data_IF_881121528883
#
_entry.id   IF_881121528883
#
_cell.length_a   1.000
_cell.length_b   1.000
_cell.length_c   1.000
_cell.angle_alpha   90.00
_cell.angle_beta   90.00
_cell.angle_gamma   90.00
#
_symmetry.space_group_name_H-M   'P 1'
#
loop_
_entity.id
_entity.type
_entity.pdbx_description
1 polymer ?
#
# COMPACT_ATOMS: atom_id res chain seq x y z
N UNK A 1 -22.32 11.17 6.99
CA UNK A 1 -21.83 10.04 6.51
C UNK A 1 -20.87 10.21 5.57
N UNK A 2 -19.78 9.95 5.23
CA UNK A 2 -18.64 9.84 4.10
C UNK A 2 -19.53 9.08 3.07
N UNK A 3 -19.21 10.00 1.46
CA UNK A 3 -19.77 9.96 0.23
C UNK A 3 -18.69 9.43 -0.20
N UNK A 4 -18.79 8.02 -0.61
CA UNK A 4 -17.98 7.02 -1.44
C UNK A 4 -18.38 6.85 -2.48
N UNK A 5 -17.75 6.80 -4.10
CA UNK A 5 -18.40 6.46 -5.09
C UNK A 5 -16.96 5.85 -5.88
N UNK A 6 -17.62 4.08 -6.14
CA UNK A 6 -16.63 3.02 -6.86
C UNK A 6 -16.75 2.76 -8.14
N UNK A 7 -16.22 3.14 -9.10
CA UNK A 7 -16.33 2.79 -10.79
C UNK A 7 -15.18 1.27 -11.20
N UNK A 8 -15.40 0.71 -11.39
CA UNK A 8 -15.09 -0.43 -11.09
C UNK A 8 -14.88 -1.10 -13.49
N UNK A 9 -13.06 -1.53 -13.34
CA UNK A 9 -13.06 -2.03 -14.46
C UNK A 9 -12.97 -1.08 -15.55
N UNK A 10 -13.12 0.12 -15.24
CA UNK A 10 -13.56 1.07 -16.43
C UNK A 10 -12.17 1.14 -17.62
N UNK A 11 -12.32 1.52 -19.09
CA UNK A 11 -11.31 2.13 -20.02
C UNK A 11 -10.18 3.01 -19.55
N UNK A 12 -9.10 2.77 -20.21
CA UNK A 12 -8.20 3.42 -19.46
C UNK A 12 -7.17 3.34 -20.61
N UNK A 13 -6.69 4.48 -21.03
CA UNK A 13 -5.96 5.03 -22.29
C UNK A 13 -4.26 4.21 -22.20
N UNK A 14 -4.13 4.02 -20.75
CA UNK A 14 -2.74 3.75 -20.15
C UNK A 14 -2.23 2.60 -20.15
N UNK A 15 -3.60 2.18 -19.25
CA UNK A 15 -3.75 0.84 -18.31
C UNK A 15 -4.12 -0.34 -19.13
N UNK A 16 -5.14 0.09 -20.21
CA UNK A 16 -6.11 -0.55 -20.80
C UNK A 16 -7.52 -0.65 -20.02
N UNK A 17 -7.47 -1.62 -18.80
CA UNK A 17 -8.50 -1.02 -17.65
C UNK A 17 -8.25 0.15 -16.72
N UNK A 18 -8.76 0.55 -15.62
CA UNK A 18 -8.58 0.37 -14.51
C UNK A 18 -9.90 0.62 -13.28
N UNK A 19 -10.02 0.67 -12.32
CA UNK A 19 -10.82 0.93 -11.27
C UNK A 19 -10.62 2.24 -10.62
N UNK A 20 -12.00 3.13 -9.89
CA UNK A 20 -11.25 4.58 -9.90
C UNK A 20 -12.15 5.06 -8.24
N UNK A 21 -11.40 5.21 -7.28
CA UNK A 21 -11.97 4.99 -5.98
C UNK A 21 -12.21 6.80 -5.55
N UNK A 22 -13.51 7.50 -5.18
CA UNK A 22 -13.44 8.72 -4.97
C UNK A 22 -14.41 8.99 -3.31
N UNK A 23 -13.99 9.63 -2.40
CA UNK A 23 -14.12 9.32 -1.50
C UNK A 23 -14.13 11.16 -0.57
N UNK A 24 -15.75 11.64 -0.50
CA UNK A 24 -15.39 13.13 0.16
C UNK A 24 -15.30 13.43 1.23
N UNK A 25 -14.73 14.73 1.74
CA UNK A 25 -14.55 15.12 3.21
C UNK A 25 -13.40 14.43 3.78
N UNK A 26 -12.44 13.30 3.32
CA UNK A 26 -11.23 13.04 3.43
C UNK A 26 -10.34 13.32 2.21
N UNK A 27 -9.20 13.90 2.97
CA UNK A 27 -7.81 13.84 2.48
C UNK A 27 -7.35 12.97 3.13
N UNK A 28 -6.53 11.88 2.10
CA UNK A 28 -5.54 11.05 2.87
C UNK A 28 -4.18 11.19 3.42
N UNK A 29 -4.06 10.46 3.96
CA UNK A 29 -2.87 10.79 5.71
C UNK A 29 -1.90 9.95 4.82
N UNK A 30 -0.24 9.92 5.01
CA UNK A 30 0.79 9.33 4.62
C UNK A 30 0.61 8.47 4.74
N UNK A 31 0.20 7.38 5.75
CA UNK A 31 0.58 5.73 6.13
C UNK A 31 -0.96 5.14 5.15
N UNK A 32 -2.20 6.18 4.60
CA UNK A 32 -3.07 5.33 4.02
C UNK A 32 -2.07 5.39 2.34
N UNK A 33 -1.84 6.66 2.15
CA UNK A 33 -0.89 7.01 0.91
C UNK A 33 0.26 6.04 0.62
N UNK A 34 0.56 5.30 1.84
CA UNK A 34 1.60 4.39 1.65
C UNK A 34 0.94 2.85 1.58
N UNK A 35 -0.24 2.46 2.17
CA UNK A 35 -0.77 1.01 2.06
C UNK A 35 -1.13 1.25 0.51
N UNK A 36 -1.73 2.28 -0.05
CA UNK A 36 -2.33 1.97 -1.30
C UNK A 36 -1.20 2.22 -2.27
N UNK A 37 0.13 2.57 -2.21
CA UNK A 37 1.31 2.13 -3.08
C UNK A 37 1.78 0.91 -3.06
N UNK A 38 1.82 0.05 -1.79
CA UNK A 38 1.99 -1.34 -1.65
C UNK A 38 1.18 -2.40 -2.80
N UNK A 39 0.48 -2.28 -2.77
CA UNK A 39 -1.14 -2.95 -3.31
C UNK A 39 -1.21 -2.25 -5.14
N UNK A 40 -1.29 -0.88 -4.79
CA UNK A 40 -1.16 -0.13 -6.46
C UNK A 40 -0.38 0.67 -6.57
N UNK A 41 1.03 0.41 -6.82
CA UNK A 41 1.97 1.51 -7.10
C UNK A 41 2.52 2.35 -8.05
N UNK A 42 1.21 1.90 -9.48
CA UNK A 42 0.85 2.99 -10.64
C UNK A 42 -0.47 3.46 -9.84
N UNK A 43 -0.60 3.81 -9.03
CA UNK A 43 -1.97 4.77 -8.44
C UNK A 43 -1.52 6.14 -8.65
N UNK A 44 -2.36 6.75 -8.74
CA UNK A 44 -2.59 8.41 -8.67
C UNK A 44 -3.46 8.84 -8.02
N UNK A 45 -3.34 10.22 -7.19
CA UNK A 45 -4.19 10.39 -5.65
C UNK A 45 -4.53 11.60 -6.43
N UNK A 46 -5.65 12.25 -6.59
CA UNK A 46 -5.91 13.72 -6.66
C UNK A 46 -6.99 14.45 -5.64
N UNK A 47 -6.03 15.11 -5.33
CA UNK A 47 -7.01 16.30 -4.32
C UNK A 47 -7.66 17.13 -4.78
N UNK A 48 -9.30 17.35 -5.17
CA UNK A 48 -10.12 17.97 -4.84
C UNK A 48 -10.78 18.87 -4.15
N UNK A 49 -10.66 20.25 -4.32
CA UNK A 49 -11.39 21.70 -3.31
C UNK A 49 -12.06 22.16 -4.33
N UNK A 50 -13.20 23.01 -4.14
CA UNK A 50 -14.05 23.63 -4.57
C UNK A 50 -14.10 22.92 -6.31
N UNK A 51 -14.34 21.86 -6.52
CA UNK A 51 -14.64 20.93 -7.83
C UNK A 51 -13.13 21.35 -8.74
N UNK A 52 -12.48 21.77 -8.14
CA UNK A 52 -11.27 21.74 -8.97
C UNK A 52 -9.76 20.72 -8.19
N UNK A 53 -9.48 20.04 -9.41
CA UNK A 53 -8.11 18.99 -8.87
C UNK A 53 -6.71 20.30 -8.62
N UNK A 54 -6.51 20.42 -7.31
CA UNK A 54 -5.35 21.35 -6.73
C UNK A 54 -4.16 20.64 -6.57
N UNK A 55 -4.08 19.30 -6.41
CA UNK A 55 -2.69 18.54 -6.61
C UNK A 55 -3.27 16.89 -6.94
N UNK A 56 -1.69 16.61 -8.04
CA UNK A 56 -2.01 15.38 -8.50
C UNK A 56 -0.97 14.30 -7.56
N UNK A 57 -1.07 13.36 -6.60
CA UNK A 57 0.40 13.05 -6.44
C UNK A 57 0.09 11.60 -6.94
N UNK A 58 0.85 11.02 -7.21
CA UNK A 58 1.68 10.18 -7.63
C UNK A 58 2.13 9.25 -6.42
N UNK A 59 1.52 7.99 -5.93
CA UNK A 59 2.19 6.90 -4.84
C UNK A 59 3.54 6.70 -5.44
N UNK A 60 4.00 6.79 -3.90
CA UNK A 60 5.59 6.57 -3.57
C UNK A 60 5.90 5.29 -2.72
N UNK A 61 6.17 4.12 -2.89
CA UNK A 61 6.71 2.86 -2.05
C UNK A 61 7.83 3.53 -0.91
N UNK A 62 7.58 3.82 0.13
CA UNK A 62 9.10 4.44 0.55
C UNK A 62 9.98 3.45 0.74
N UNK A 63 11.16 3.59 0.74
CA UNK A 63 12.56 3.11 0.55
C UNK A 63 12.34 2.05 2.06
N UNK A 64 11.95 1.99 3.54
CA UNK A 64 11.34 1.53 4.58
C UNK A 64 10.21 1.46 5.23
N UNK A 65 9.57 0.56 5.31
CA UNK A 65 8.14 0.16 5.49
C UNK A 65 8.21 -0.32 7.08
N UNK A 66 7.53 0.68 8.08
CA UNK A 66 7.31 -0.08 9.23
C UNK A 66 5.80 -0.18 9.91
N UNK A 67 5.89 -1.57 10.62
CA UNK A 67 4.76 -1.83 11.46
C UNK A 67 3.39 -2.07 10.97
N UNK A 68 3.71 -1.77 9.05
CA UNK A 68 2.33 -1.83 8.22
C UNK A 68 2.18 -3.34 7.75
N UNK A 69 3.16 -4.39 7.71
CA UNK A 69 3.27 -5.79 7.63
C UNK A 69 4.21 -6.61 8.61
N UNK A 70 3.43 -7.56 8.55
CA UNK A 70 4.00 -9.32 9.08
C UNK A 70 5.05 -9.66 8.41
N UNK A 71 5.91 -10.83 8.82
CA UNK A 71 6.94 -10.69 8.57
C UNK A 71 6.63 -12.41 7.98
N UNK A 72 7.19 -13.03 7.03
CA UNK A 72 6.82 -14.25 6.67
C UNK A 72 7.26 -15.54 7.29
N UNK A 73 8.49 -15.22 7.83
CA UNK A 73 9.50 -16.05 8.55
C UNK A 73 8.46 -16.36 10.07
N UNK A 74 8.16 -17.36 10.54
CA UNK A 74 7.52 -17.48 12.15
C UNK A 74 8.18 -17.13 13.28
N UNK A 75 9.85 -17.85 13.06
CA UNK A 75 10.23 -17.51 14.29
C UNK A 75 11.28 -16.05 13.92
N UNK A 76 10.40 -14.89 13.12
CA UNK A 76 10.96 -13.85 13.20
C UNK A 76 10.63 -12.97 14.62
N UNK A 77 12.00 -12.46 15.27
CA UNK A 77 11.53 -11.53 16.23
C UNK A 77 10.48 -10.55 16.07
N UNK A 78 10.04 -10.17 15.38
CA UNK A 78 8.95 -8.76 14.95
C UNK A 78 7.36 -10.30 15.08
N UNK A 79 7.77 -11.02 14.83
CA UNK A 79 6.36 -12.09 15.52
C UNK A 79 6.18 -12.56 16.78
N UNK A 80 7.21 -12.36 17.57
CA UNK A 80 7.06 -13.12 18.97
C UNK A 80 6.28 -12.14 19.96
N UNK A 81 5.38 -13.13 20.47
CA UNK A 81 4.18 -12.02 21.74
C UNK A 81 4.71 -10.80 22.41
N UNK A 82 5.75 -11.70 22.96
CA UNK A 82 6.57 -11.20 24.42
C UNK A 82 6.96 -9.84 23.89
N UNK A 83 7.74 -9.44 22.37
CA UNK A 83 8.54 -8.44 21.82
C UNK A 83 7.64 -7.42 21.34
N UNK A 84 8.02 -6.12 22.00
CA UNK A 84 6.83 -4.85 21.74
C UNK A 84 8.08 -4.49 20.28
N UNK A 85 8.47 -5.14 18.91
CA UNK A 85 8.95 -4.87 18.33
C UNK A 85 8.35 -4.51 16.74
N UNK A 86 8.06 -3.02 16.45
CA UNK A 86 7.26 -3.04 15.03
C UNK A 86 8.13 -4.12 14.25
N UNK A 87 7.82 -4.53 13.01
CA UNK A 87 8.42 -5.48 11.61
C UNK A 87 9.20 -4.15 10.98
N UNK A 88 9.89 -4.29 10.22
CA UNK A 88 10.63 -3.43 9.96
C UNK A 88 11.48 -4.04 7.94
N UNK A 89 10.75 -3.43 7.12
CA UNK A 89 11.14 -3.92 5.74
C UNK A 89 11.49 -2.71 4.86
N UNK A 90 12.80 -3.01 3.72
CA UNK A 90 13.35 -2.32 3.07
C UNK A 90 12.78 -2.69 1.60
N UNK A 91 12.70 -1.98 1.08
CA UNK A 91 12.54 -2.18 -0.46
C UNK A 91 13.51 -2.48 -1.24
N UNK A 92 13.50 -3.60 -1.99
CA UNK A 92 14.69 -4.60 -2.82
C UNK A 92 14.38 -4.22 -4.22
N UNK A 93 13.33 -4.17 -4.25
CA UNK A 93 12.99 -4.10 -5.60
C UNK A 93 11.26 -3.27 -5.98
N UNK A 94 11.12 -2.64 -6.86
CA UNK A 94 9.55 -1.97 -7.14
C UNK A 94 8.99 -2.81 -8.25
N UNK A 95 9.65 -3.37 -9.23
CA UNK A 95 9.19 -3.99 -10.30
C UNK A 95 9.54 -5.47 -10.79
N UNK A 96 9.29 -6.34 -10.08
CA UNK A 96 8.00 -6.64 -8.87
C UNK A 96 8.71 -6.00 -7.39
N UNK A 97 7.37 -5.74 -7.08
CA UNK A 97 8.01 -5.21 -5.59
C UNK A 97 8.23 -6.31 -4.81
N UNK A 98 9.64 -6.27 -4.13
CA UNK A 98 10.10 -6.95 -3.21
C UNK A 98 10.79 -6.17 -1.88
N UNK A 99 10.51 -6.92 -0.83
CA UNK A 99 10.70 -6.23 0.29
C UNK A 99 11.67 -7.14 1.28
N UNK A 100 12.68 -6.60 1.76
CA UNK A 100 13.12 -7.93 3.42
C UNK A 100 13.34 -7.28 4.60
N UNK A 101 12.81 -8.00 4.87
CA UNK A 101 12.86 -8.03 6.39
C UNK A 101 14.19 -7.23 7.10
N UNK A 102 14.55 -6.42 8.06
CA UNK A 102 15.44 -6.21 8.72
C UNK A 102 16.55 -6.69 9.71
N UNK A 103 15.23 -7.74 10.08
CA UNK A 103 15.82 -8.29 11.03
C UNK A 103 16.34 -9.93 11.43
N UNK A 104 15.28 -10.72 10.07
CA UNK A 104 15.65 -12.05 9.61
C UNK A 104 16.19 -12.59 8.03
N UNK A 105 16.03 -11.16 7.44
CA UNK A 105 16.66 -11.26 5.68
C UNK A 105 15.58 -12.15 5.03
N UNK A 106 14.16 -12.45 5.75
CA UNK A 106 13.48 -12.79 4.66
C UNK A 106 12.68 -12.15 4.07
N UNK A 107 12.47 -12.44 2.35
CA UNK A 107 12.13 -11.83 1.39
C UNK A 107 10.73 -12.12 1.40
N UNK A 108 9.98 -11.03 1.50
CA UNK A 108 8.13 -10.66 0.86
C UNK A 108 7.97 -10.68 -0.58
N UNK A 109 7.54 -10.89 -1.00
CA UNK A 109 7.30 -11.27 -2.77
C UNK A 109 5.65 -9.97 -2.78
N UNK A 110 5.12 -9.45 -4.23
CA UNK A 110 4.38 -8.79 -3.63
C UNK A 110 2.63 -9.47 -3.66
N UNK A 111 3.27 -10.99 -3.61
CA UNK A 111 1.35 -11.64 -3.49
C UNK A 111 1.49 -11.83 -1.77
N UNK A 112 2.79 -12.13 -0.83
CA UNK A 112 2.32 -11.99 0.06
C UNK A 112 2.02 -11.01 0.81
N UNK A 113 2.55 -9.75 0.23
CA UNK A 113 1.87 -8.52 1.09
C UNK A 113 0.53 -7.83 0.29
N UNK A 114 -0.20 -8.67 -0.72
CA UNK A 114 -1.29 -8.53 -1.41
C UNK A 114 -2.15 -9.35 -0.13
N UNK A 115 -2.02 -10.51 0.21
CA UNK A 115 -2.29 -11.81 1.30
C UNK A 115 -2.39 -11.04 2.47
N UNK A 116 -1.78 -10.19 2.88
CA UNK A 116 -1.95 -9.50 4.18
C UNK A 116 -2.58 -8.44 4.33
N UNK A 117 -3.56 -8.26 2.83
CA UNK A 117 -4.38 -6.85 3.30
C UNK A 117 -5.74 -7.00 2.09
N UNK A 118 -5.85 -8.28 1.61
CA UNK A 118 -6.84 -9.27 1.56
C UNK A 118 -8.04 -9.79 2.13
N UNK A 119 -6.95 -10.29 3.27
CA UNK A 119 -7.82 -11.24 4.39
C UNK A 119 -8.11 -12.12 3.66
N UNK A 120 -6.79 -13.37 3.50
CA UNK A 120 -6.65 -14.61 2.77
C UNK A 120 -7.26 -15.17 4.91
N UNK A 121 -8.63 -15.83 4.76
CA UNK A 121 -9.16 -16.97 5.30
C UNK A 121 -8.57 -18.13 4.89
#
# INVERSE_FOLDING_TARGET
GLVIAIVMNVPSKKLGRKDIVKVEGIELREDQVNKIALIAPSATINIIRDYEVVEKVRVKVPERIEGLLRCVNPNCITNQPREPIKPRFRVVSLRPLKLVCEYCGAELGQEDIIAQFTGGG
#
